data_IF_446253714555
#
_entry.id   IF_446253714555
#
_cell.length_a   1.000
_cell.length_b   1.000
_cell.length_c   1.000
_cell.angle_alpha   90.00
_cell.angle_beta   90.00
_cell.angle_gamma   90.00
#
_symmetry.space_group_name_H-M   'P 1'
#
loop_
_entity.id
_entity.type
_entity.pdbx_description
1 polymer ?
#
# COMPACT_ATOMS: atom_id res chain seq x y z
N UNK A 1 -58.40 12.34 -5.14
CA UNK A 1 -57.37 10.94 -5.11
C UNK A 1 -56.30 10.70 -5.85
N UNK A 2 -56.38 11.00 -7.24
CA UNK A 2 -55.51 10.42 -8.51
C UNK A 2 -54.23 11.18 -8.40
N UNK A 3 -54.54 13.12 -8.53
CA UNK A 3 -52.96 13.83 -7.81
C UNK A 3 -51.93 13.05 -7.01
N UNK A 4 -52.44 12.53 -5.84
CA UNK A 4 -51.46 11.70 -5.38
C UNK A 4 -50.97 10.97 -5.90
N UNK A 5 -51.74 9.62 -6.17
CA UNK A 5 -50.71 8.41 -7.10
C UNK A 5 -50.79 9.03 -8.28
N UNK A 6 -50.59 9.92 -9.48
CA UNK A 6 -49.70 10.76 -10.00
C UNK A 6 -48.89 10.82 -9.33
N UNK A 7 -48.81 11.86 -8.52
CA UNK A 7 -47.51 12.65 -8.02
C UNK A 7 -46.37 11.40 -7.56
N UNK A 8 -46.82 9.98 -6.47
CA UNK A 8 -46.38 8.54 -5.86
C UNK A 8 -45.68 7.81 -7.28
N UNK A 9 -46.27 7.68 -8.45
CA UNK A 9 -45.97 7.24 -10.02
C UNK A 9 -44.55 8.10 -10.11
N UNK A 10 -44.54 9.44 -10.70
CA UNK A 10 -43.23 10.57 -11.02
C UNK A 10 -42.34 10.23 -10.20
N UNK A 11 -42.26 10.50 -8.61
CA UNK A 11 -41.59 10.27 -7.93
C UNK A 11 -40.93 8.50 -7.75
N UNK A 12 -41.50 7.61 -8.54
CA UNK A 12 -40.93 6.66 -7.96
C UNK A 12 -39.89 6.27 -9.27
N UNK A 13 -40.68 7.04 -10.84
CA UNK A 13 -40.11 7.05 -11.93
C UNK A 13 -38.84 7.75 -12.25
N UNK A 14 -39.05 8.69 -11.12
CA UNK A 14 -37.30 9.60 -10.98
C UNK A 14 -36.63 9.52 -10.03
N UNK A 15 -37.12 8.16 -9.09
CA UNK A 15 -36.27 7.57 -8.09
C UNK A 15 -35.52 6.48 -8.50
N UNK A 16 -35.91 5.24 -9.74
CA UNK A 16 -35.67 4.71 -10.69
C UNK A 16 -34.80 5.48 -11.58
N UNK A 17 -35.01 6.56 -12.46
CA UNK A 17 -34.09 7.34 -12.99
C UNK A 17 -32.82 7.40 -12.66
N UNK A 18 -32.75 8.00 -11.46
CA UNK A 18 -31.34 8.04 -10.41
C UNK A 18 -30.88 6.74 -10.21
N UNK A 19 -31.53 5.92 -9.84
CA UNK A 19 -30.40 4.45 -9.69
C UNK A 19 -30.23 3.90 -11.05
N UNK A 20 -30.50 4.53 -12.00
CA UNK A 20 -30.15 3.77 -13.60
C UNK A 20 -28.57 4.72 -14.05
N UNK A 21 -28.72 5.95 -13.81
CA UNK A 21 -27.98 6.97 -14.01
C UNK A 21 -26.70 7.26 -13.09
N UNK A 22 -26.71 6.50 -11.68
CA UNK A 22 -25.85 6.20 -10.75
C UNK A 22 -24.67 5.15 -11.26
N UNK A 23 -24.12 5.82 -12.13
CA UNK A 23 -22.89 4.74 -12.50
C UNK A 23 -21.85 4.61 -11.31
N UNK A 24 -21.19 3.11 -11.53
CA UNK A 24 -20.62 2.83 -10.02
C UNK A 24 -19.25 3.18 -10.09
N UNK A 25 -19.22 4.30 -8.87
CA UNK A 25 -17.76 4.68 -9.14
C UNK A 25 -16.75 3.58 -8.31
N UNK A 26 -15.95 3.08 -9.36
CA UNK A 26 -15.11 2.38 -9.06
C UNK A 26 -13.88 3.16 -8.55
N UNK A 27 -13.58 3.20 -6.91
CA UNK A 27 -12.13 3.10 -6.52
C UNK A 27 -11.54 1.89 -6.72
N UNK A 28 -10.22 2.38 -7.23
CA UNK A 28 -9.29 0.97 -7.30
C UNK A 28 -9.16 -0.01 -5.82
N UNK A 29 -8.98 -1.09 -6.65
CA UNK A 29 -9.64 -2.21 -5.59
C UNK A 29 -8.03 -2.92 -5.03
N UNK A 30 -8.08 -3.98 -4.02
CA UNK A 30 -6.98 -4.45 -4.03
C UNK A 30 -6.40 -5.64 -4.63
N UNK A 31 -5.58 -6.06 -5.60
CA UNK A 31 -5.23 -6.89 -5.88
C UNK A 31 -5.14 -8.17 -5.85
N UNK A 32 -4.89 -9.65 -5.78
CA UNK A 32 -4.53 -10.70 -4.85
C UNK A 32 -3.18 -10.97 -5.36
N UNK A 33 -2.30 -10.49 -4.61
CA UNK A 33 -0.74 -10.34 -4.35
C UNK A 33 0.19 -9.28 -4.76
N UNK A 34 -0.65 -7.98 -4.50
CA UNK A 34 0.02 -7.02 -4.83
C UNK A 34 0.56 -6.22 -3.18
N UNK A 35 1.68 -5.95 -3.49
CA UNK A 35 2.61 -5.40 -2.92
C UNK A 35 3.31 -4.43 -2.60
N UNK A 36 2.32 -3.42 -3.21
CA UNK A 36 2.79 -1.81 -3.50
C UNK A 36 1.16 -1.11 -3.47
N UNK A 37 1.20 -0.15 -3.04
CA UNK A 37 0.32 0.67 -2.76
C UNK A 37 -0.90 0.66 -4.36
N UNK A 38 -2.12 0.79 -3.91
CA UNK A 38 -3.19 0.81 -4.93
C UNK A 38 -2.97 2.10 -5.59
N UNK A 39 -3.45 2.04 -7.23
CA UNK A 39 -2.89 3.50 -8.25
C UNK A 39 -3.57 4.53 -7.28
N UNK A 40 -2.69 5.94 -7.15
CA UNK A 40 -2.78 7.04 -6.55
C UNK A 40 -4.05 7.46 -7.62
N UNK A 41 -5.56 7.83 -6.44
CA UNK A 41 -6.70 8.81 -7.07
C UNK A 41 -6.44 10.45 -7.28
N UNK A 42 -5.65 10.69 -5.94
CA UNK A 42 -5.57 12.14 -6.10
C UNK A 42 -3.83 12.43 -5.87
N UNK A 43 -3.84 13.46 -6.08
CA UNK A 43 -2.09 14.28 -6.20
C UNK A 43 -1.36 14.21 -4.71
N UNK A 44 -2.19 13.59 -3.38
CA UNK A 44 -1.74 13.82 -2.14
C UNK A 44 -0.85 12.21 -1.90
N UNK A 45 -1.54 11.19 -2.83
CA UNK A 45 -1.52 9.53 -3.08
C UNK A 45 -0.04 9.70 -3.97
N UNK A 46 -0.11 10.16 -4.66
CA UNK A 46 1.04 10.57 -6.02
C UNK A 46 2.55 10.67 -4.54
N UNK A 47 2.14 11.75 -3.94
CA UNK A 47 2.99 12.35 -3.24
C UNK A 47 4.14 11.45 -2.07
N UNK A 48 2.76 10.64 -1.68
CA UNK A 48 3.01 9.65 -0.75
C UNK A 48 3.96 8.01 -1.74
N UNK A 49 3.33 8.01 -2.49
CA UNK A 49 4.03 6.65 -3.52
C UNK A 49 5.42 7.65 -4.04
N UNK A 50 5.67 8.39 -4.05
CA UNK A 50 6.72 9.15 -4.50
C UNK A 50 8.13 8.97 -3.26
N UNK A 51 7.38 10.14 -2.24
CA UNK A 51 8.55 9.55 -0.94
C UNK A 51 8.56 7.94 -0.31
N UNK A 52 8.06 7.21 -0.04
CA UNK A 52 7.92 5.81 -0.34
C UNK A 52 8.35 5.50 -0.76
N UNK A 53 8.96 5.40 -2.23
CA UNK A 53 10.23 4.98 -2.89
C UNK A 53 11.12 5.49 -2.66
N UNK A 54 11.21 6.64 -2.70
CA UNK A 54 12.32 7.96 -2.10
C UNK A 54 13.12 7.04 -1.07
N UNK A 55 12.40 7.17 0.25
CA UNK A 55 13.11 6.66 1.67
C UNK A 55 13.44 5.36 1.40
N UNK A 56 12.37 4.22 0.76
CA UNK A 56 12.62 2.90 0.40
C UNK A 56 14.01 2.61 -0.51
N UNK A 57 14.55 3.14 -1.13
CA UNK A 57 15.99 3.47 -1.95
C UNK A 57 17.05 3.95 -0.73
N UNK A 58 16.89 4.31 0.33
CA UNK A 58 18.10 4.65 0.83
C UNK A 58 17.83 3.21 2.37
N UNK A 59 16.88 2.96 2.88
CA UNK A 59 16.67 1.70 3.84
C UNK A 59 17.31 0.89 3.28
N UNK A 60 16.82 0.10 1.85
CA UNK A 60 17.72 -0.63 1.48
C UNK A 60 19.39 -1.14 1.21
N UNK A 61 20.18 0.10 0.85
CA UNK A 61 21.47 -0.31 0.89
C UNK A 61 21.87 -0.49 2.51
N UNK A 62 21.24 0.37 3.06
CA UNK A 62 21.61 0.70 4.69
C UNK A 62 21.44 -0.97 4.99
N UNK A 63 20.36 -1.35 4.78
CA UNK A 63 19.98 -2.88 5.40
C UNK A 63 20.55 -3.84 4.99
N UNK A 64 20.66 -3.69 4.11
CA UNK A 64 21.83 -4.59 3.28
C UNK A 64 22.94 -4.71 3.73
N UNK A 65 23.22 -3.49 3.65
CA UNK A 65 25.09 -3.32 4.85
C UNK A 65 25.32 -3.69 5.57
N UNK A 66 24.07 -3.87 6.78
CA UNK A 66 24.24 -4.73 8.07
C UNK A 66 23.90 -6.11 7.95
N UNK A 67 23.09 -6.19 7.36
CA UNK A 67 22.90 -7.54 6.97
C UNK A 67 24.03 -8.24 6.14
N UNK A 68 24.92 -7.60 5.62
CA UNK A 68 26.53 -7.98 5.46
C UNK A 68 27.46 -7.96 6.22
N UNK A 69 27.32 -7.31 7.28
CA UNK A 69 28.01 -6.93 7.90
C UNK A 69 28.36 -8.27 9.39
N UNK A 70 26.37 -8.43 9.61
CA UNK A 70 26.26 -9.85 10.46
C UNK A 70 26.61 -11.22 9.70
N UNK A 71 26.44 -11.31 8.65
CA UNK A 71 26.74 -12.82 7.93
C UNK A 71 28.47 -12.90 8.01
N UNK A 72 28.86 -11.71 7.78
CA UNK A 72 30.47 -11.50 7.74
C UNK A 72 31.06 -11.59 8.88
N UNK A 73 30.27 -11.41 10.11
CA UNK A 73 30.89 -11.68 11.59
C UNK A 73 30.76 -12.94 12.02
N UNK A 74 29.24 -13.66 12.03
CA UNK A 74 28.76 -14.46 11.92
C UNK A 74 29.72 -15.88 11.61
N UNK A 75 30.40 -15.18 10.38
CA UNK A 75 30.83 -16.39 9.45
C UNK A 75 32.41 -16.38 10.12
N UNK A 76 32.77 -15.24 10.38
CA UNK A 76 34.20 -14.90 10.75
C UNK A 76 34.60 -15.79 12.01
N UNK A 77 34.00 -14.96 12.68
CA UNK A 77 34.26 -14.67 14.28
C UNK A 77 33.39 -16.08 15.02
N UNK A 78 32.52 -16.95 14.36
CA UNK A 78 32.02 -18.29 14.91
C UNK A 78 33.25 -19.03 15.69
N UNK A 79 32.70 -20.13 16.96
CA UNK A 79 33.77 -20.47 17.63
C UNK A 79 34.53 -21.59 16.86
N UNK A 80 34.28 -22.22 15.95
CA UNK A 80 35.47 -23.12 14.93
C UNK A 80 36.25 -22.46 14.13
N UNK A 81 35.86 -21.08 14.01
CA UNK A 81 37.33 -20.30 13.19
C UNK A 81 37.52 -18.87 13.88
N UNK A 82 37.32 -18.75 15.09
CA UNK A 82 37.69 -18.10 15.94
C UNK A 82 37.76 -18.35 17.56
N UNK A 83 38.49 -19.66 18.04
CA UNK A 83 38.90 -19.91 19.04
C UNK A 83 39.19 -19.28 20.16
N UNK A 84 40.49 -18.35 19.92
CA UNK A 84 40.98 -17.22 21.18
C UNK A 84 40.34 -16.21 20.59
N UNK A 85 38.78 -15.38 21.12
CA UNK A 85 38.74 -14.48 21.01
C UNK A 85 39.67 -13.08 21.06
N UNK A 86 39.94 -11.82 20.17
CA UNK A 86 40.38 -10.45 20.96
C UNK A 86 39.69 -10.18 21.68
N UNK A 87 40.88 -9.40 22.66
CA UNK A 87 40.07 -8.84 24.30
C UNK A 87 40.33 -7.18 24.01
N UNK A 88 40.30 -6.38 22.49
CA UNK A 88 40.50 -5.03 22.53
C UNK A 88 39.39 -4.48 23.37
N UNK A 89 39.66 -3.77 24.31
CA UNK A 89 38.36 -2.74 25.02
C UNK A 89 37.77 -1.63 24.16
#
# INVERSE_FOLDING_TARGET
MDKIVATTKGAFGGALAVLWTTGAAFADQPRPWEWRFQDAATGIAEQIHWFERYTLWFIIPITLLVLFLLVWVVLRFRASANPEPSKTS
#
